data_IF_388590856006
#
_entry.id   IF_388590856006
#
_cell.length_a   1.000
_cell.length_b   1.000
_cell.length_c   1.000
_cell.angle_alpha   90.00
_cell.angle_beta   90.00
_cell.angle_gamma   90.00
#
_symmetry.space_group_name_H-M   'P 1'
#
loop_
_entity.id
_entity.type
_entity.pdbx_description
1 polymer ?
#
# COMPACT_ATOMS: atom_id res chain seq x y z
N UNK A 1 36.42 -10.67 -11.18
CA UNK A 1 36.06 -9.61 -11.20
C UNK A 1 35.84 -8.91 -12.41
N UNK A 2 34.51 -7.99 -12.42
CA UNK A 2 34.21 -6.91 -12.99
C UNK A 2 34.78 -6.05 -13.98
N UNK A 3 34.64 -5.86 -15.36
CA UNK A 3 35.50 -4.90 -15.72
C UNK A 3 35.08 -3.54 -15.96
N UNK A 4 33.80 -3.54 -15.53
CA UNK A 4 33.04 -2.23 -14.89
C UNK A 4 32.89 -1.78 -13.93
N UNK A 5 33.54 -2.20 -12.72
CA UNK A 5 33.57 -1.99 -11.46
C UNK A 5 33.59 -0.77 -11.39
N UNK A 6 34.30 0.27 -11.64
CA UNK A 6 34.09 1.42 -11.40
C UNK A 6 32.92 2.29 -11.87
N UNK A 7 31.55 1.20 -12.22
CA UNK A 7 30.68 2.06 -13.10
C UNK A 7 29.52 1.08 -12.64
N UNK A 8 29.73 1.14 -11.43
CA UNK A 8 28.51 -0.45 -10.13
C UNK A 8 28.46 0.48 -9.08
N UNK A 9 27.42 1.65 -9.50
CA UNK A 9 26.75 2.45 -8.21
C UNK A 9 26.37 2.15 -7.07
N UNK A 10 25.86 1.08 -7.06
CA UNK A 10 24.91 0.54 -6.23
C UNK A 10 24.50 -0.81 -6.63
N UNK A 11 24.63 -1.68 -5.46
CA UNK A 11 23.93 -2.95 -5.51
C UNK A 11 22.84 -3.06 -4.76
N UNK A 12 21.55 -2.93 -4.97
CA UNK A 12 19.98 -2.85 -4.13
C UNK A 12 19.44 -4.51 -4.23
N UNK A 13 19.23 -4.81 -2.75
CA UNK A 13 18.37 -6.16 -2.22
C UNK A 13 17.13 -6.44 -2.34
N UNK A 14 16.49 -7.06 -2.76
CA UNK A 14 15.21 -7.02 -2.64
C UNK A 14 14.55 -8.62 -2.12
N UNK A 15 14.03 -8.64 -1.31
CA UNK A 15 13.65 -10.67 -0.57
C UNK A 15 11.80 -10.38 -0.49
N UNK A 16 12.44 -11.65 -0.85
CA UNK A 16 10.33 -12.04 -0.48
C UNK A 16 10.82 -13.09 0.36
N UNK A 17 9.17 -13.94 0.55
CA UNK A 17 9.58 -15.70 0.64
C UNK A 17 9.43 -16.26 -0.31
N UNK A 18 9.69 -16.20 -1.34
CA UNK A 18 10.07 -17.17 -2.93
C UNK A 18 11.89 -16.36 -2.93
N UNK A 19 11.97 -15.85 -2.24
CA UNK A 19 13.71 -16.01 -2.50
C UNK A 19 14.28 -14.39 -2.34
N UNK A 20 15.48 -14.28 -2.74
CA UNK A 20 16.39 -13.01 -2.72
C UNK A 20 16.80 -12.73 -4.17
N UNK A 21 16.77 -11.35 -4.71
CA UNK A 21 16.93 -11.09 -5.65
C UNK A 21 17.97 -9.35 -5.57
N UNK A 22 19.26 -9.90 -6.13
CA UNK A 22 20.26 -9.03 -6.19
C UNK A 22 20.37 -8.07 -7.49
N UNK A 23 20.32 -6.42 -7.11
CA UNK A 23 20.14 -6.05 -8.41
C UNK A 23 21.34 -4.74 -8.60
N UNK A 24 22.06 -5.32 -9.32
CA UNK A 24 23.51 -4.77 -9.87
C UNK A 24 23.06 -3.54 -10.83
N UNK A 25 23.42 -2.25 -10.28
CA UNK A 25 22.94 -1.30 -10.92
C UNK A 25 24.25 -1.27 -11.77
N UNK A 26 24.58 -0.36 -12.93
CA UNK A 26 25.60 -0.02 -13.69
C UNK A 26 24.96 1.13 -14.49
N UNK A 27 26.10 2.04 -14.54
CA UNK A 27 26.13 2.67 -15.88
C UNK A 27 26.79 3.04 -17.03
N UNK A 28 27.23 1.59 -17.03
CA UNK A 28 27.23 1.16 -18.40
C UNK A 28 26.99 -0.14 -19.09
N UNK A 29 26.67 -1.06 -19.84
CA UNK A 29 26.08 -2.04 -20.22
C UNK A 29 27.02 -3.13 -19.80
N UNK A 30 26.64 -4.13 -19.00
CA UNK A 30 27.21 -5.12 -18.80
C UNK A 30 27.67 -6.11 -19.89
N UNK A 31 29.25 -6.00 -20.28
CA UNK A 31 29.24 -7.22 -21.02
C UNK A 31 29.30 -8.56 -21.15
N UNK A 32 29.52 -9.45 -22.30
CA UNK A 32 29.28 -10.95 -22.08
C UNK A 32 30.62 -11.74 -20.99
N UNK A 33 31.63 -10.56 -20.97
CA UNK A 33 32.90 -11.49 -19.97
C UNK A 33 32.41 -11.04 -18.57
N UNK A 34 31.58 -9.94 -18.26
CA UNK A 34 31.38 -9.52 -16.85
C UNK A 34 29.93 -10.41 -16.72
N UNK A 35 28.87 -10.49 -17.42
CA UNK A 35 27.77 -11.42 -17.50
C UNK A 35 28.08 -12.78 -17.26
N UNK A 36 29.13 -13.21 -17.48
CA UNK A 36 29.51 -14.77 -17.37
C UNK A 36 29.77 -14.97 -15.78
N UNK A 37 30.89 -13.55 -15.46
CA UNK A 37 31.88 -13.46 -13.95
C UNK A 37 30.34 -13.54 -12.98
N UNK A 38 28.88 -12.59 -13.55
CA UNK A 38 27.47 -12.85 -12.62
C UNK A 38 27.34 -14.00 -12.75
N UNK A 39 27.02 -14.69 -13.56
CA UNK A 39 26.56 -15.86 -13.82
C UNK A 39 27.09 -16.89 -12.56
N UNK A 40 28.75 -17.06 -13.06
CA UNK A 40 29.59 -17.68 -11.99
C UNK A 40 28.64 -17.28 -10.70
N UNK A 41 28.52 -16.15 -9.96
CA UNK A 41 28.55 -15.75 -8.58
C UNK A 41 27.53 -15.87 -8.67
N UNK A 42 26.14 -15.64 -9.23
CA UNK A 42 24.44 -16.51 -8.94
C UNK A 42 24.95 -17.56 -8.52
N UNK A 43 25.46 -18.56 -9.16
CA UNK A 43 25.74 -19.93 -8.49
C UNK A 43 25.56 -19.95 -7.64
N UNK A 44 26.69 -19.36 -6.62
CA UNK A 44 27.45 -19.93 -5.18
C UNK A 44 26.58 -18.66 -4.27
N UNK A 45 25.70 -17.90 -4.61
CA UNK A 45 24.81 -17.45 -3.91
C UNK A 45 23.29 -17.88 -3.71
N UNK A 46 22.36 -17.29 -2.10
CA UNK A 46 21.40 -17.82 -2.35
C UNK A 46 20.11 -16.20 -2.73
N UNK A 47 20.75 -16.21 -4.06
CA UNK A 47 19.79 -15.28 -5.08
C UNK A 47 20.01 -14.98 -6.22
N UNK A 48 19.00 -14.53 -6.65
CA UNK A 48 18.97 -14.32 -8.14
C UNK A 48 19.59 -12.93 -8.31
N UNK A 49 20.42 -12.84 -9.64
CA UNK A 49 21.24 -11.38 -10.04
C UNK A 49 20.42 -11.20 -10.79
N UNK A 50 19.65 -9.31 -11.10
CA UNK A 50 19.18 -9.02 -11.56
C UNK A 50 20.29 -7.95 -12.18
N UNK A 51 20.22 -7.20 -13.14
CA UNK A 51 20.86 -5.81 -13.98
C UNK A 51 19.90 -4.75 -14.10
N UNK A 52 20.22 -3.59 -13.44
CA UNK A 52 19.70 -2.42 -14.20
C UNK A 52 20.59 -1.20 -14.75
N UNK A 53 19.93 -0.92 -15.60
CA UNK A 53 20.83 0.12 -16.40
C UNK A 53 20.00 1.67 -16.24
N UNK A 54 19.30 2.33 -17.43
CA UNK A 54 18.48 3.20 -17.38
C UNK A 54 16.95 3.30 -17.16
N UNK A 55 16.39 1.60 -17.67
CA UNK A 55 14.88 1.42 -17.22
C UNK A 55 15.14 0.37 -16.39
N UNK A 56 13.94 -0.61 -16.24
CA UNK A 56 13.52 -1.51 -15.31
C UNK A 56 14.41 -2.74 -15.21
N UNK A 57 14.91 -3.16 -14.04
CA UNK A 57 15.85 -4.21 -13.50
C UNK A 57 15.18 -5.42 -14.17
N UNK A 58 16.22 -5.93 -15.05
CA UNK A 58 16.04 -7.40 -15.94
C UNK A 58 16.95 -8.67 -15.20
N UNK A 59 16.30 -10.02 -14.96
CA UNK A 59 17.27 -10.77 -14.67
C UNK A 59 18.13 -11.15 -15.75
N UNK A 60 19.54 -11.57 -14.93
CA UNK A 60 20.68 -12.34 -15.69
C UNK A 60 20.34 -12.85 -16.65
N UNK A 61 19.50 -14.23 -16.30
CA UNK A 61 19.48 -14.77 -17.14
C UNK A 61 18.07 -15.13 -17.13
N UNK A 62 17.46 -16.52 -17.52
CA UNK A 62 15.83 -17.05 -17.14
C UNK A 62 15.72 -17.06 -15.89
N UNK A 63 16.29 -16.76 -15.15
CA UNK A 63 16.12 -16.69 -13.54
C UNK A 63 15.21 -15.76 -13.07
N UNK A 64 14.00 -15.38 -13.26
CA UNK A 64 12.98 -14.31 -13.64
C UNK A 64 12.06 -14.00 -12.54
N UNK A 65 11.37 -15.28 -11.76
CA UNK A 65 10.61 -15.42 -10.91
C UNK A 65 10.28 -14.04 -9.69
N UNK A 66 8.87 -13.71 -10.05
CA UNK A 66 8.58 -12.36 -9.22
C UNK A 66 8.87 -13.02 -8.05
N UNK A 67 9.17 -11.59 -6.70
CA UNK A 67 9.16 -12.05 -5.54
C UNK A 67 7.92 -12.07 -4.93
N UNK A 68 7.47 -12.62 -3.79
CA UNK A 68 6.02 -12.27 -3.02
C UNK A 68 6.43 -12.25 -1.20
N UNK A 69 5.00 -12.00 -0.74
CA UNK A 69 4.91 -12.29 0.46
C UNK A 69 3.66 -12.59 0.80
N UNK A 70 3.57 -13.42 2.15
CA UNK A 70 2.20 -13.48 2.41
C UNK A 70 0.98 -12.21 2.86
N UNK A 71 0.05 -12.45 2.65
CA UNK A 71 -0.69 -11.21 3.47
C UNK A 71 -2.06 -12.26 4.25
N UNK A 72 -2.47 -11.87 5.30
CA UNK A 72 -3.71 -12.43 5.83
C UNK A 72 -4.79 -12.98 4.78
N UNK A 73 -5.62 -13.90 5.07
CA UNK A 73 -6.07 -14.65 4.61
C UNK A 73 -5.81 -15.81 3.41
N UNK A 74 -4.52 -16.00 3.32
CA UNK A 74 -3.83 -17.35 2.59
C UNK A 74 -3.51 -16.27 1.38
N UNK A 75 -3.83 -14.86 1.53
CA UNK A 75 -3.51 -14.25 0.15
C UNK A 75 -2.02 -14.28 0.06
N UNK A 76 -1.34 -13.75 -1.27
CA UNK A 76 -0.25 -13.35 -1.92
C UNK A 76 0.12 -12.40 -2.69
N UNK A 77 1.12 -11.30 -2.09
CA UNK A 77 1.28 -10.04 -2.72
C UNK A 77 2.94 -10.31 -3.53
N UNK A 78 2.16 -10.69 -4.71
CA UNK A 78 3.50 -10.50 -6.27
C UNK A 78 4.17 -9.36 -6.03
N UNK A 79 5.65 -8.96 -6.25
CA UNK A 79 6.01 -8.10 -6.48
C UNK A 79 7.84 -8.13 -7.24
N UNK A 80 7.81 -6.88 -7.79
CA UNK A 80 9.09 -7.50 -8.93
C UNK A 80 9.86 -5.90 -7.93
N UNK A 81 11.51 -6.26 -7.99
CA UNK A 81 12.10 -5.63 -7.23
C UNK A 81 11.89 -4.00 -7.32
N UNK A 82 11.65 -3.53 -8.25
CA UNK A 82 11.48 -1.96 -8.29
C UNK A 82 10.09 -1.67 -7.75
N UNK A 83 8.87 -2.70 -7.45
CA UNK A 83 8.22 -1.93 -6.82
C UNK A 83 8.16 -1.89 -5.20
N UNK A 84 6.94 -0.54 -4.83
CA UNK A 84 7.12 -0.16 -3.57
C UNK A 84 6.32 -0.93 -2.75
N UNK A 85 7.03 -1.41 -1.69
CA UNK A 85 6.79 -2.60 -0.79
C UNK A 85 6.72 -1.98 0.44
N UNK A 86 5.75 -2.51 1.31
CA UNK A 86 5.94 -2.17 2.99
C UNK A 86 7.47 -2.89 3.31
N UNK A 87 8.46 -2.26 4.01
CA UNK A 87 9.53 -2.67 4.84
C UNK A 87 10.16 -3.25 5.56
N UNK A 88 8.76 -3.33 6.55
CA UNK A 88 9.10 -4.21 7.56
C UNK A 88 7.57 -5.43 7.05
N UNK A 89 7.70 -6.70 6.76
CA UNK A 89 6.54 -7.30 6.78
C UNK A 89 5.91 -7.97 7.88
N UNK A 90 6.63 -8.23 8.95
CA UNK A 90 5.55 -8.67 10.33
C UNK A 90 4.96 -7.25 10.71
N UNK A 91 5.65 -6.05 10.79
CA UNK A 91 4.75 -4.58 10.94
C UNK A 91 3.56 -4.27 10.01
N UNK A 92 4.02 -4.81 8.49
CA UNK A 92 3.10 -4.83 7.55
C UNK A 92 1.56 -5.50 7.73
N UNK A 93 1.88 -7.04 8.07
CA UNK A 93 0.57 -7.75 8.34
C UNK A 93 0.01 -7.34 9.57
N UNK A 94 0.35 -6.70 10.77
CA UNK A 94 -0.34 -6.30 11.77
C UNK A 94 -1.04 -5.12 11.59
N UNK A 95 -0.61 -3.94 10.50
CA UNK A 95 -1.07 -2.91 10.03
C UNK A 95 -2.33 -3.76 9.07
N UNK A 96 -2.39 -4.53 8.51
CA UNK A 96 -3.42 -4.72 7.70
C UNK A 96 -4.55 -6.03 8.65
N UNK A 97 -4.03 -6.52 9.54
CA UNK A 97 -4.83 -7.04 10.66
C UNK A 97 -5.77 -6.42 10.96
N UNK A 98 -4.71 -4.99 11.72
CA UNK A 98 -5.38 -4.18 12.49
C UNK A 98 -6.63 -3.04 11.59
N UNK A 99 -6.56 -2.81 10.11
CA UNK A 99 -7.37 -1.66 9.53
C UNK A 99 -8.46 -3.05 9.03
N UNK A 100 -8.44 -4.21 8.54
CA UNK A 100 -9.30 -5.17 8.60
C UNK A 100 -10.20 -5.12 9.93
N UNK A 101 -9.59 -5.31 11.16
CA UNK A 101 -10.36 -5.18 12.24
C UNK A 101 -11.14 -3.67 12.40
N UNK A 102 -10.41 -2.81 12.29
CA UNK A 102 -11.25 -1.55 12.14
C UNK A 102 -12.44 -0.77 11.36
N UNK A 103 -11.80 -1.46 10.24
CA UNK A 103 -12.99 -1.21 9.45
C UNK A 103 -14.30 -1.73 9.07
N UNK A 104 -14.34 -2.86 10.28
CA UNK A 104 -15.50 -3.85 10.88
C UNK A 104 -16.16 -3.87 9.78
N UNK A 105 -15.67 -4.48 8.45
CA UNK A 105 -16.43 -4.90 7.39
C UNK A 105 -17.37 -6.31 7.63
N UNK A 106 -17.99 -6.70 7.20
CA UNK A 106 -19.39 -7.41 7.24
C UNK A 106 -19.80 -8.20 5.77
N UNK A 107 -19.19 -7.73 4.88
CA UNK A 107 -19.56 -8.52 3.91
C UNK A 107 -20.28 -7.44 2.93
N UNK A 108 -21.25 -6.83 3.37
CA UNK A 108 -22.24 -5.98 2.72
C UNK A 108 -21.20 -4.62 2.00
N UNK A 109 -20.30 -4.19 2.43
CA UNK A 109 -19.69 -2.72 2.25
C UNK A 109 -19.13 -2.79 1.26
N UNK A 110 -18.96 -1.66 0.65
CA UNK A 110 -18.25 -0.81 -0.61
C UNK A 110 -16.95 -0.08 -0.30
N UNK A 111 -15.89 -0.59 -0.25
CA UNK A 111 -14.13 0.05 0.01
C UNK A 111 -13.79 0.70 -1.07
N UNK A 112 -13.11 2.22 -0.84
CA UNK A 112 -12.16 2.34 -1.97
C UNK A 112 -11.25 2.50 -0.79
N UNK A 113 -9.63 2.28 -1.36
CA UNK A 113 -8.42 2.10 -1.51
C UNK A 113 -7.56 3.63 -2.02
N UNK A 114 -7.14 3.77 -1.37
CA UNK A 114 -6.90 5.30 -2.35
C UNK A 114 -4.97 5.27 -2.10
N UNK A 115 -4.18 5.36 -3.09
CA UNK A 115 -2.60 5.01 -3.28
C UNK A 115 -2.51 3.78 -2.77
N UNK A 116 -3.09 3.05 -3.70
CA UNK A 116 -3.01 1.61 -3.13
C UNK A 116 -1.90 0.41 -3.54
N UNK A 117 -1.28 1.47 -4.32
CA UNK A 117 0.03 0.36 -5.17
C UNK A 117 -0.54 -0.80 -5.88
N UNK A 118 0.20 -1.80 -4.97
CA UNK A 118 0.05 -3.03 -5.47
C UNK A 118 -0.92 -3.86 -4.90
N UNK A 119 -1.91 -3.12 -4.03
CA UNK A 119 -3.08 -3.80 -3.60
C UNK A 119 -2.70 -3.99 -1.77
N UNK A 120 -1.85 -3.72 -1.20
CA UNK A 120 -1.59 -4.28 -0.08
C UNK A 120 -2.48 -4.04 1.23
N UNK A 121 -3.51 -3.69 0.97
CA UNK A 121 -4.88 -3.41 1.58
C UNK A 121 -5.97 -3.91 1.06
N UNK A 122 -5.90 -3.17 -0.19
CA UNK A 122 -7.06 -3.73 -1.15
C UNK A 122 -7.41 -5.32 -1.21
N UNK A 123 -6.28 -6.03 -1.19
CA UNK A 123 -6.60 -7.52 -1.33
C UNK A 123 -7.25 -8.37 -0.10
N UNK A 124 -6.64 -7.70 1.48
CA UNK A 124 -7.64 -8.13 2.46
C UNK A 124 -8.64 -7.85 2.41
N UNK A 125 -9.02 -6.68 2.28
CA UNK A 125 -10.28 -5.93 2.29
C UNK A 125 -11.19 -6.48 1.52
N UNK A 126 -10.95 -7.33 0.38
CA UNK A 126 -11.94 -7.79 -0.89
C UNK A 126 -12.70 -9.40 -0.09
N UNK A 127 -11.96 -9.89 1.28
CA UNK A 127 -12.29 -10.81 1.54
C UNK A 127 -12.83 -10.59 2.35
N UNK A 128 -13.68 -9.13 3.12
CA UNK A 128 -14.46 -9.04 3.73
C UNK A 128 -14.99 -8.10 3.22
N UNK A 129 -15.13 -7.45 1.85
CA UNK A 129 -15.86 -6.55 1.99
C UNK A 129 -17.29 -7.24 0.10
N UNK A 130 -18.23 -6.44 -0.11
CA UNK A 130 -18.79 -6.83 -1.31
C UNK A 130 -18.04 -6.18 -2.96
N UNK A 131 -17.42 -4.95 -2.83
CA UNK A 131 -16.76 -4.56 -3.74
C UNK A 131 -15.59 -3.78 -3.06
N UNK A 132 -14.57 -3.91 -3.66
CA UNK A 132 -13.19 -2.93 -3.28
C UNK A 132 -12.54 -2.41 -4.75
N UNK A 133 -12.21 -1.37 -5.01
CA UNK A 133 -12.05 -0.54 -5.57
C UNK A 133 -10.48 0.14 -5.21
N UNK A 134 -9.25 -0.25 -5.45
CA UNK A 134 -7.70 0.47 -5.45
C UNK A 134 -8.16 1.40 -6.75
N UNK A 135 -7.00 2.54 -6.23
CA UNK A 135 -6.57 3.56 -7.01
C UNK A 135 -5.17 4.18 -6.90
N UNK A 136 -4.42 3.84 -7.60
CA UNK A 136 -2.66 4.19 -8.31
C UNK A 136 -2.90 4.87 -9.08
N UNK A 137 -1.65 5.81 -9.29
CA UNK A 137 -1.13 7.10 -10.44
C UNK A 137 -0.43 5.78 -11.21
N UNK A 138 0.44 5.48 -10.98
CA UNK A 138 1.03 4.18 -11.52
C UNK A 138 0.64 3.00 -12.75
N UNK A 139 0.14 3.06 -13.71
CA UNK A 139 -0.75 2.45 -14.28
C UNK A 139 0.33 0.75 -14.57
N UNK A 140 1.45 0.97 -14.69
CA UNK A 140 2.27 -0.79 -14.27
C UNK A 140 1.94 -1.12 -13.05
N UNK A 141 1.93 -0.59 -11.92
CA UNK A 141 2.06 -0.68 -10.76
C UNK A 141 -0.02 -1.05 -10.57
N UNK A 142 -0.94 -0.43 -11.61
CA UNK A 142 -2.04 -1.08 -11.47
C UNK A 142 -2.56 -2.51 -12.01
N UNK A 143 -2.00 -2.71 -13.15
CA UNK A 143 -1.57 -3.68 -13.98
C UNK A 143 -1.01 -5.29 -12.91
N UNK A 144 -0.04 -5.11 -12.04
CA UNK A 144 0.22 -6.03 -11.84
C UNK A 144 -0.78 -5.79 -10.17
N UNK A 145 -0.99 -4.94 -9.82
CA UNK A 145 -2.44 -5.09 -8.65
C UNK A 145 -3.70 -5.79 -9.19
N UNK A 146 -4.09 -5.87 -10.39
CA UNK A 146 -5.01 -6.58 -11.46
C UNK A 146 -4.72 -8.37 -11.26
N UNK A 147 -3.27 -8.39 -12.04
CA UNK A 147 -2.84 -9.38 -11.66
C UNK A 147 -2.77 -10.25 -10.17
N UNK A 148 -2.43 -9.62 -9.03
CA UNK A 148 -2.58 -9.96 -7.99
C UNK A 148 -3.88 -10.67 -7.58
N UNK A 149 -4.88 -9.50 -7.60
CA UNK A 149 -6.65 -9.85 -7.79
C UNK A 149 -6.78 -10.99 -7.74
N UNK A 150 -6.22 -11.31 -9.58
CA UNK A 150 -6.39 -12.66 -10.09
C UNK A 150 -5.73 -13.36 -10.32
N UNK A 151 -4.78 -13.64 -8.91
CA UNK A 151 -3.68 -14.87 -8.81
C UNK A 151 -4.36 -15.08 -7.65
N UNK A 152 -4.99 -14.16 -6.72
CA UNK A 152 -5.87 -14.58 -5.19
C UNK A 152 -7.25 -15.12 -5.31
N UNK A 153 -7.54 -15.21 -6.81
CA UNK A 153 -9.24 -15.23 -7.18
C UNK A 153 -10.40 -14.29 -7.01
N UNK A 154 -9.56 -12.71 -6.47
CA UNK A 154 -10.61 -11.96 -6.47
C UNK A 154 -11.27 -11.16 -7.01
N UNK A 155 -12.31 -11.59 -7.13
CA UNK A 155 -13.36 -11.25 -8.46
C UNK A 155 -14.04 -9.71 -7.75
N UNK A 156 -13.75 -9.32 -6.66
CA UNK A 156 -14.57 -8.15 -6.22
C UNK A 156 -13.42 -7.49 -6.05
N UNK A 157 -12.42 -7.07 -6.39
CA UNK A 157 -11.18 -6.22 -6.39
C UNK A 157 -11.01 -6.13 -7.83
N UNK A 158 -11.04 -4.31 -8.02
CA UNK A 158 -10.96 -3.46 -9.05
C UNK A 158 -10.07 -2.93 -9.15
N UNK A 159 -9.27 -2.09 -10.19
CA UNK A 159 -8.23 -1.01 -9.92
C UNK A 159 -8.28 0.22 -10.77
N UNK A 160 -7.89 1.39 -10.63
CA UNK A 160 -8.11 2.60 -11.30
C UNK A 160 -7.21 3.12 -11.41
N UNK A 161 -6.34 3.47 -12.36
CA UNK A 161 -5.42 4.45 -12.33
C UNK A 161 -5.82 6.22 -12.55
N UNK A 162 -5.11 6.83 -11.43
CA UNK A 162 -5.88 7.91 -11.67
C UNK A 162 -4.17 8.83 -10.82
N UNK A 163 -4.55 10.31 -11.34
CA UNK A 163 -3.86 11.23 -10.10
C UNK A 163 -4.63 11.61 -9.17
N UNK A 164 -4.33 11.07 -7.58
CA UNK A 164 -4.68 11.65 -6.45
C UNK A 164 -4.53 12.94 -6.00
N UNK A 165 -3.33 13.48 -6.42
CA UNK A 165 -2.70 14.65 -6.11
C UNK A 165 -2.80 15.45 -6.97
N UNK A 166 -2.85 15.55 -8.32
CA UNK A 166 -3.46 16.53 -9.17
C UNK A 166 -4.01 17.52 -8.65
N UNK A 167 -3.72 18.82 -8.28
CA UNK A 167 -4.60 20.05 -8.08
C UNK A 167 -5.60 20.60 -8.68
N UNK A 168 -5.40 20.76 -10.34
CA UNK A 168 -5.89 20.95 -11.32
C UNK A 168 -6.54 20.46 -12.68
N UNK A 169 -6.26 19.03 -12.14
CA UNK A 169 -7.81 18.42 -13.17
C UNK A 169 -8.60 17.60 -12.32
N UNK A 170 -9.74 17.01 -12.63
CA UNK A 170 -10.69 16.83 -12.27
C UNK A 170 -10.06 15.00 -12.37
N UNK A 171 -10.87 14.73 -11.15
CA UNK A 171 -10.86 12.78 -11.23
C UNK A 171 -11.58 12.15 -12.66
N UNK A 172 -10.46 11.03 -13.38
CA UNK A 172 -11.44 10.57 -14.42
C UNK A 172 -13.02 10.11 -13.84
N UNK A 173 -14.15 10.22 -14.88
CA UNK A 173 -15.53 9.81 -14.68
C UNK A 173 -15.69 8.50 -14.17
N UNK A 174 -14.78 7.51 -14.42
CA UNK A 174 -14.93 6.08 -13.16
C UNK A 174 -14.52 6.15 -12.48
N UNK A 175 -13.51 6.94 -11.57
CA UNK A 175 -12.72 7.47 -10.10
C UNK A 175 -14.09 8.07 -9.44
N UNK A 176 -14.61 8.88 -9.66
CA UNK A 176 -16.33 10.07 -9.59
C UNK A 176 -16.90 8.92 -9.40
N UNK A 177 -17.48 8.08 -10.38
CA UNK A 177 -18.52 7.24 -10.21
C UNK A 177 -18.50 6.15 -9.51
N UNK A 178 -16.99 5.86 -8.80
CA UNK A 178 -16.81 4.92 -8.46
C UNK A 178 -16.62 5.60 -6.89
N UNK A 179 -16.28 6.19 -6.58
CA UNK A 179 -16.59 6.95 -5.39
C UNK A 179 -18.31 7.32 -4.60
N UNK A 180 -19.33 7.10 -5.39
CA UNK A 180 -20.55 7.36 -5.05
C UNK A 180 -20.70 6.17 -3.87
N UNK A 181 -21.74 6.02 -2.82
CA UNK A 181 -22.16 5.23 -2.30
C UNK A 181 -21.38 4.24 -1.49
N UNK A 182 -19.73 5.10 -1.15
CA UNK A 182 -18.98 4.02 -0.59
C UNK A 182 -19.37 4.12 1.03
N UNK A 183 -18.82 3.14 1.71
CA UNK A 183 -19.58 2.94 3.07
C UNK A 183 -17.89 2.89 3.96
N UNK A 184 -16.57 3.14 3.26
CA UNK A 184 -15.14 3.16 4.37
C UNK A 184 -14.20 3.58 2.76
N UNK A 185 -13.21 4.09 2.93
CA UNK A 185 -12.16 4.63 2.47
C UNK A 185 -10.85 4.00 3.24
N UNK A 186 -10.00 4.16 2.32
CA UNK A 186 -9.00 3.66 3.30
C UNK A 186 -7.85 4.59 2.66
N UNK A 187 -7.08 5.30 3.22
CA UNK A 187 -6.03 6.53 2.55
C UNK A 187 -4.39 5.54 3.07
N UNK A 188 -3.14 5.53 2.38
CA UNK A 188 -1.80 4.79 2.61
C UNK A 188 -1.02 6.04 1.42
N UNK A 189 -0.81 7.52 1.46
CA UNK A 189 -0.47 8.42 0.82
C UNK A 189 0.91 8.37 1.19
N UNK A 190 1.63 9.18 0.00
CA UNK A 190 3.00 9.46 0.17
C UNK A 190 3.31 10.68 1.30
N UNK A 191 4.20 10.59 1.48
CA UNK A 191 4.98 11.51 2.57
C UNK A 191 4.25 13.13 2.65
N UNK A 192 4.14 13.16 1.28
CA UNK A 192 3.23 14.53 0.91
C UNK A 192 1.91 14.74 1.76
N UNK A 193 1.04 13.50 2.53
CA UNK A 193 -0.68 13.62 2.91
C UNK A 193 -1.19 13.58 1.55
N UNK A 194 -2.44 13.30 1.77
CA UNK A 194 -3.80 13.30 1.15
C UNK A 194 -4.57 14.20 0.85
N UNK A 195 -4.43 15.28 1.42
CA UNK A 195 -5.33 16.47 1.49
C UNK A 195 -5.68 16.98 -0.12
N UNK A 196 -5.25 16.81 -0.81
CA UNK A 196 -5.71 17.00 -2.17
C UNK A 196 -7.15 15.73 -2.59
N UNK A 197 -7.09 14.63 -2.14
CA UNK A 197 -7.39 13.89 -2.61
C UNK A 197 -8.90 13.87 -1.00
N UNK A 198 -8.36 14.27 -0.02
CA UNK A 198 -9.44 14.35 1.22
C UNK A 198 -10.70 15.46 0.94
N UNK A 199 -9.66 16.35 0.39
CA UNK A 199 -10.57 17.94 -0.17
C UNK A 199 -11.28 17.26 -1.25
N UNK A 200 -11.12 16.51 -1.75
CA UNK A 200 -12.36 15.83 -2.99
C UNK A 200 -13.31 15.05 -2.73
N UNK A 201 -13.22 13.97 -2.07
CA UNK A 201 -13.99 13.08 -1.17
C UNK A 201 -14.68 13.77 -0.13
N UNK A 202 -14.85 15.15 -0.03
CA UNK A 202 -15.03 15.41 1.59
C UNK A 202 -15.93 16.58 0.88
N UNK A 203 -16.38 17.61 0.00
CA UNK A 203 -16.99 18.08 -0.32
C UNK A 203 -18.48 17.52 -1.41
N UNK A 204 -18.27 15.98 -1.27
CA UNK A 204 -19.48 15.61 -1.44
C UNK A 204 -20.47 15.38 -0.38
N UNK A 205 -19.83 15.92 0.63
CA UNK A 205 -20.54 15.64 2.33
C UNK A 205 -20.35 16.94 2.99
N UNK A 206 -20.68 18.15 2.11
CA UNK A 206 -21.11 19.21 3.16
C UNK A 206 -22.03 19.96 2.16
N UNK A 207 -22.99 19.16 1.06
CA UNK A 207 -24.26 19.43 0.99
C UNK A 207 -25.23 18.66 2.09
N UNK A 208 -26.28 19.34 2.43
CA UNK A 208 -26.77 18.72 3.41
C UNK A 208 -27.75 17.59 3.26
N UNK A 209 -27.58 17.31 1.91
CA UNK A 209 -28.76 16.44 1.13
C UNK A 209 -28.02 14.96 0.94
N UNK A 210 -26.73 15.09 0.83
CA UNK A 210 -26.15 13.37 0.16
C UNK A 210 -25.75 12.96 0.86
N UNK A 211 -25.86 12.00 1.41
CA UNK A 211 -25.93 10.43 2.01
C UNK A 211 -24.78 9.60 1.27
N UNK A 212 -23.87 10.49 1.01
CA UNK A 212 -23.37 9.62 -0.27
C UNK A 212 -21.53 9.55 0.15
N UNK A 213 -21.27 10.11 1.76
CA UNK A 213 -20.11 9.88 2.54
C UNK A 213 -19.89 8.73 2.85
N UNK A 214 -18.39 8.61 3.03
CA UNK A 214 -17.91 7.42 3.47
C UNK A 214 -18.47 7.39 5.40
N UNK A 215 -18.96 6.04 6.03
CA UNK A 215 -19.25 6.12 7.55
C UNK A 215 -18.21 6.08 8.00
N UNK A 216 -16.55 5.69 7.29
CA UNK A 216 -15.33 5.04 8.16
C UNK A 216 -14.96 5.54 6.84
N UNK A 217 -12.84 6.59 7.43
CA UNK A 217 -12.36 6.38 6.54
C UNK A 217 -10.69 6.30 7.70
N UNK A 218 -10.25 5.33 6.87
CA UNK A 218 -8.81 4.60 7.58
C UNK A 218 -7.07 5.58 6.70
N UNK A 219 -6.95 6.33 7.83
CA UNK A 219 -5.40 6.60 7.38
C UNK A 219 -4.51 6.06 7.92
N UNK A 220 -3.69 5.56 6.64
CA UNK A 220 -1.87 4.99 7.04
C UNK A 220 -1.55 6.30 6.59
N UNK A 221 -0.29 6.06 7.36
CA UNK A 221 0.87 7.77 7.29
C UNK A 221 1.98 7.72 8.04
N UNK A 222 2.98 7.43 6.80
CA UNK A 222 4.49 7.56 7.47
C UNK A 222 4.85 9.38 8.07
N UNK A 223 3.91 9.87 8.03
CA UNK A 223 4.01 11.28 8.30
C UNK A 223 3.34 12.03 9.17
N UNK A 224 3.72 12.23 10.63
CA UNK A 224 2.86 13.04 11.62
C UNK A 224 2.22 14.28 11.35
N UNK A 225 3.30 14.74 10.62
CA UNK A 225 2.50 16.90 10.77
C UNK A 225 1.62 16.50 9.04
N UNK A 226 1.87 15.97 8.32
CA UNK A 226 0.90 15.73 7.51
C UNK A 226 -0.26 14.77 7.61
N UNK A 227 -0.51 13.92 8.22
CA UNK A 227 -1.65 13.26 8.72
C UNK A 227 -2.35 13.99 9.75
N UNK A 228 -1.53 15.03 10.78
CA UNK A 228 -2.10 16.07 11.79
C UNK A 228 -3.11 17.30 10.81
N UNK A 229 -2.37 17.84 9.96
CA UNK A 229 -2.79 18.99 8.87
C UNK A 229 -4.09 17.76 8.14
N UNK A 230 -4.43 17.20 7.62
CA UNK A 230 -5.19 16.50 7.02
C UNK A 230 -6.12 15.94 7.87
N UNK A 231 -6.12 15.22 8.89
CA UNK A 231 -6.71 14.93 9.90
C UNK A 231 -7.46 15.96 10.79
N UNK A 232 -7.05 17.14 10.77
CA UNK A 232 -7.51 18.14 11.23
C UNK A 232 -9.04 18.64 10.29
N UNK A 233 -8.57 18.74 8.53
CA UNK A 233 -9.54 19.10 7.70
C UNK A 233 -10.86 17.73 7.70
N UNK A 234 -10.48 17.01 7.99
CA UNK A 234 -11.54 15.85 8.18
C UNK A 234 -12.35 15.70 9.32
N UNK A 235 -11.33 16.46 10.24
CA UNK A 235 -12.25 16.63 11.83
C UNK A 235 -13.47 18.28 11.39
N UNK A 236 -12.40 19.50 11.39
CA UNK A 236 -13.44 20.82 11.34
C UNK A 236 -13.82 21.30 10.21
N UNK A 237 -13.76 20.33 8.94
CA UNK A 237 -14.26 20.83 7.90
C UNK A 237 -15.33 19.39 7.10
N UNK A 238 -14.72 18.19 7.42
CA UNK A 238 -15.81 16.83 7.21
C UNK A 238 -16.86 16.20 7.98
N UNK A 239 -16.86 17.18 9.45
CA UNK A 239 -17.75 16.22 9.97
C UNK A 239 -17.27 14.77 10.60
N UNK A 240 -15.62 14.32 10.55
CA UNK A 240 -15.41 13.20 11.28
C UNK A 240 -14.79 13.61 12.79
N UNK A 241 -14.94 11.86 13.39
CA UNK A 241 -14.18 12.14 15.08
C UNK A 241 -12.79 11.02 14.52
N UNK A 242 -11.52 11.68 15.01
CA UNK A 242 -10.62 10.48 15.34
C UNK A 242 -11.12 9.46 16.42
N UNK A 243 -11.44 8.12 15.88
CA UNK A 243 -12.01 7.00 17.09
C UNK A 243 -11.28 6.31 17.14
N UNK A 244 -9.75 6.13 16.70
CA UNK A 244 -8.67 5.33 17.10
C UNK A 244 -7.18 5.87 16.57
N UNK A 245 -6.18 5.87 17.37
CA UNK A 245 -5.11 5.90 16.69
C UNK A 245 -4.20 5.06 16.94
N UNK A 246 -2.73 4.39 16.28
CA UNK A 246 -2.04 3.64 16.05
C UNK A 246 -0.97 4.13 15.74
N UNK A 247 0.51 3.96 16.76
CA UNK A 247 1.43 3.66 16.13
C UNK A 247 2.20 2.19 15.55
N UNK A 248 2.54 2.79 14.36
CA UNK A 248 3.65 0.91 13.93
C UNK A 248 5.04 1.48 13.81
N UNK A 249 5.55 0.54 14.32
CA UNK A 249 7.49 0.94 14.00
C UNK A 249 7.37 0.07 12.95
N UNK A 250 7.34 0.92 12.37
CA UNK A 250 8.25 0.46 10.62
C UNK A 250 9.58 0.40 10.64
N UNK A 251 10.29 1.53 11.13
CA UNK A 251 11.84 1.46 11.06
C UNK A 251 12.38 1.69 12.61
N UNK A 252 12.72 0.88 13.04
CA UNK A 252 13.36 0.67 14.60
C UNK A 252 14.46 1.34 14.46
N UNK A 253 14.87 1.97 16.09
CA UNK A 253 16.00 2.48 15.67
C UNK A 253 16.11 4.00 14.80
N UNK A 254 15.19 4.02 14.19
CA UNK A 254 15.01 5.59 13.05
C UNK A 254 14.08 6.38 13.77
N UNK A 255 13.59 7.98 12.88
CA UNK A 255 13.17 9.16 13.56
C UNK A 255 11.67 8.73 12.88
N UNK A 256 11.40 7.64 11.79
CA UNK A 256 10.61 7.52 11.11
C UNK A 256 9.33 6.77 12.09
N UNK A 257 8.62 7.05 12.00
CA UNK A 257 6.50 6.84 12.75
C UNK A 257 5.59 6.85 11.63
N UNK A 258 5.30 5.17 11.64
CA UNK A 258 4.30 5.07 10.63
C UNK A 258 2.98 5.25 11.90
N UNK A 259 1.78 5.60 11.44
CA UNK A 259 0.61 6.47 12.30
C UNK A 259 -0.61 5.64 11.36
N UNK A 260 -1.34 4.63 11.90
CA UNK A 260 -2.98 4.62 11.66
C UNK A 260 -3.77 5.01 12.59
N UNK A 261 -4.94 5.71 11.62
CA UNK A 261 -5.92 6.68 12.28
C UNK A 261 -7.57 6.28 11.68
N UNK A 262 -8.19 5.78 12.30
CA UNK A 262 -9.39 5.93 12.13
C UNK A 262 -10.54 6.57 12.15
N UNK A 263 -11.36 7.40 11.47
CA UNK A 263 -11.94 8.33 11.30
C UNK A 263 -13.85 8.20 10.78
N UNK A 264 -14.28 8.18 11.72
CA UNK A 264 -15.77 8.24 11.72
C UNK A 264 -16.79 9.11 11.50
N UNK A 265 -17.34 8.86 10.98
CA UNK A 265 -18.79 9.98 10.62
C UNK A 265 -20.15 10.13 12.15
N UNK A 266 -20.55 11.31 12.09
CA UNK A 266 -21.68 11.42 13.24
C UNK A 266 -21.67 11.12 14.72
N UNK A 267 -22.52 10.89 15.74
CA UNK A 267 -21.81 10.99 17.02
C UNK A 267 -21.50 9.58 17.54
N UNK A 268 -20.92 9.51 18.61
CA UNK A 268 -20.35 8.42 18.83
C UNK A 268 -21.79 7.30 19.50
N UNK A 269 -21.57 5.99 19.46
CA UNK A 269 -22.30 5.32 19.97
C UNK A 269 -22.45 5.51 21.60
N UNK A 270 -23.42 5.84 21.98
CA UNK A 270 -23.81 6.07 23.32
C UNK A 270 -23.81 4.32 23.91
N UNK A 271 -22.65 4.58 25.07
CA UNK A 271 -22.60 3.67 26.10
C UNK A 271 -21.97 2.35 25.97
N UNK A 272 -20.75 2.27 26.23
CA UNK A 272 -19.82 1.57 27.84
C UNK A 272 -20.16 0.20 27.26
N UNK A 273 -19.89 -0.59 26.87
CA UNK A 273 -19.63 -2.32 27.75
C UNK A 273 -18.19 -2.31 27.34
N UNK A 274 -17.13 -1.87 28.36
CA UNK A 274 -15.72 -2.31 28.93
C UNK A 274 -15.76 -4.04 28.68
N UNK A 275 -15.07 -4.99 27.78
CA UNK A 275 -14.68 -6.19 28.20
C UNK A 275 -13.82 -6.01 28.49
N UNK A 276 -13.34 -5.93 29.69
CA UNK A 276 -12.09 -6.15 30.26
C UNK A 276 -11.38 -7.86 29.79
N UNK A 277 -10.51 -7.29 28.41
CA UNK A 277 -9.66 -8.72 28.49
C UNK A 277 -8.35 -8.10 29.00
N UNK A 278 -8.07 -8.84 30.40
CA UNK A 278 -6.94 -8.43 31.07
C UNK A 278 -6.39 -9.98 29.94
N UNK A 279 -5.45 -9.04 29.24
CA UNK A 279 -3.93 -9.76 28.86
C UNK A 279 -3.03 -10.06 29.79
N UNK A 280 -2.91 -10.80 31.43
CA UNK A 280 -2.14 -11.16 31.56
C UNK A 280 -0.59 -11.35 30.81
N UNK A 281 0.07 -10.35 30.65
CA UNK A 281 2.00 -10.42 30.62
C UNK A 281 2.44 -10.84 32.09
N UNK A 282 2.52 -12.66 32.19
CA UNK A 282 3.02 -12.83 33.15
C UNK A 282 4.88 -12.91 32.53
N UNK A 283 6.12 -13.04 33.35
CA UNK A 283 7.18 -12.78 33.01
C UNK A 283 8.04 -13.64 31.62
#
# INVERSE_FOLDING_TARGET
RLSIRDRLPQLEVATGESGTRWIVRHLRPVNERDRATLTELQATIKADIWVKGEGDPEPLDDSGAELNFALPGDLRLSFTPQDFIQANAPVNRQLIDRALDWLELRGDQRVVDLFCGLGNFTLPLATRAADVVGVEIDEAMVARARKNAKDNQLTNARFIAADLMDEEADWPKALRQTLRHVDAVLLDPPRAGAMTAIKRLVPALSSAVSGDAPARILYVSCNPATLARDAGFLVNAGGYRLQRLCLADMFPHTTHSEAMALFVRGEAPTTRKAVKRRVSLAP
#
